data_IF_749569078081
#
_entry.id   IF_749569078081
#
_cell.length_a   1.000
_cell.length_b   1.000
_cell.length_c   1.000
_cell.angle_alpha   90.00
_cell.angle_beta   90.00
_cell.angle_gamma   90.00
#
_symmetry.space_group_name_H-M   'P 1'
#
loop_
_entity.id
_entity.type
_entity.pdbx_description
1 polymer ?
#
# COMPACT_ATOMS: atom_id res chain seq x y z
N UNK A 1 50.26 18.60 -7.91
CA UNK A 1 48.90 18.47 -8.46
C UNK A 1 47.73 19.19 -8.96
N UNK A 2 47.24 18.70 -10.14
CA UNK A 2 46.61 19.75 -10.96
C UNK A 2 45.14 19.35 -10.29
N UNK A 3 44.43 20.78 -10.20
CA UNK A 3 43.43 20.55 -9.30
C UNK A 3 42.17 19.68 -9.74
N UNK A 4 42.35 19.26 -11.05
CA UNK A 4 41.73 17.90 -11.81
C UNK A 4 41.77 16.48 -11.05
N UNK A 5 43.10 16.34 -11.10
CA UNK A 5 44.13 15.40 -10.48
C UNK A 5 43.20 15.34 -8.68
N UNK A 6 43.16 16.46 -8.07
CA UNK A 6 42.58 16.57 -6.37
C UNK A 6 41.19 15.81 -6.55
N UNK A 7 40.28 16.21 -7.64
CA UNK A 7 38.66 16.43 -7.74
C UNK A 7 38.74 14.87 -7.93
N UNK A 8 39.37 14.28 -9.32
CA UNK A 8 39.99 12.84 -9.17
C UNK A 8 39.56 12.03 -8.01
N UNK A 9 40.61 12.30 -7.14
CA UNK A 9 40.95 11.64 -6.01
C UNK A 9 39.56 11.78 -5.02
N UNK A 10 39.06 12.81 -4.82
CA UNK A 10 38.31 12.85 -4.02
C UNK A 10 36.80 12.45 -4.47
N UNK A 11 36.62 12.14 -5.66
CA UNK A 11 35.47 11.55 -6.65
C UNK A 11 35.96 9.71 -6.38
N UNK A 12 37.33 9.38 -6.25
CA UNK A 12 37.38 8.18 -6.24
C UNK A 12 36.67 8.09 -4.99
N UNK A 13 37.74 8.12 -4.04
CA UNK A 13 37.02 8.13 -2.27
C UNK A 13 35.97 8.21 -2.19
N UNK A 14 35.45 9.08 -2.55
CA UNK A 14 33.27 8.82 -2.47
C UNK A 14 32.98 7.77 -2.96
N UNK A 15 33.20 7.64 -4.01
CA UNK A 15 32.85 5.84 -4.63
C UNK A 15 33.25 5.07 -3.87
N UNK A 16 34.38 5.12 -2.87
CA UNK A 16 35.53 4.03 -2.42
C UNK A 16 34.39 4.07 -1.09
N UNK A 17 34.13 5.02 -0.92
CA UNK A 17 33.30 5.12 0.60
C UNK A 17 31.99 4.58 0.71
N UNK A 18 30.94 4.78 -0.80
CA UNK A 18 30.12 4.93 -0.69
C UNK A 18 29.97 3.04 -0.87
N UNK A 19 30.33 2.81 -1.81
CA UNK A 19 30.61 1.33 -2.25
C UNK A 19 31.00 0.23 -0.81
N UNK A 20 31.93 0.59 -0.17
CA UNK A 20 32.29 -0.17 1.02
C UNK A 20 31.25 -0.01 2.17
N UNK A 21 30.72 0.98 2.47
CA UNK A 21 30.12 1.80 3.59
C UNK A 21 30.54 1.57 4.92
N UNK A 22 31.43 2.01 4.87
CA UNK A 22 32.86 1.54 5.73
C UNK A 22 31.91 1.89 7.76
N UNK A 23 30.94 2.93 7.69
CA UNK A 23 30.41 3.63 8.60
C UNK A 23 29.13 2.71 8.93
N UNK A 24 28.20 2.12 7.79
CA UNK A 24 27.40 1.40 7.57
C UNK A 24 25.94 2.25 8.24
N UNK A 25 26.27 3.95 6.74
CA UNK A 25 25.18 4.62 7.18
C UNK A 25 24.37 4.29 5.74
N UNK A 26 24.51 3.58 4.70
CA UNK A 26 23.69 3.25 4.12
C UNK A 26 22.57 2.49 4.56
N UNK A 27 21.46 3.18 3.86
CA UNK A 27 19.74 2.52 3.99
C UNK A 27 19.71 1.12 3.78
N UNK A 28 20.56 0.78 3.21
CA UNK A 28 20.24 -1.05 2.48
C UNK A 28 21.75 -1.84 3.30
N UNK A 29 22.33 -1.14 4.59
CA UNK A 29 23.39 -1.90 5.45
C UNK A 29 23.06 -2.98 5.69
N UNK A 30 21.61 -2.78 6.87
CA UNK A 30 21.05 -4.27 7.31
C UNK A 30 20.30 -4.78 7.02
N UNK A 31 20.25 -4.86 5.87
CA UNK A 31 19.54 -5.85 5.21
C UNK A 31 20.20 -7.31 4.41
N UNK A 32 19.89 -8.18 5.52
CA UNK A 32 20.62 -9.75 4.74
C UNK A 32 20.09 -9.97 3.39
N UNK A 33 20.85 -10.68 2.57
CA UNK A 33 20.46 -10.79 1.21
C UNK A 33 20.13 -10.23 0.13
N UNK A 34 20.19 -9.06 0.55
CA UNK A 34 19.32 -7.99 -0.51
C UNK A 34 20.19 -7.95 -1.73
N UNK A 35 19.02 -8.08 -2.99
CA UNK A 35 19.79 -7.76 -4.28
C UNK A 35 18.83 -6.73 -4.60
N UNK A 36 19.43 -5.77 -5.57
CA UNK A 36 18.63 -4.55 -6.65
C UNK A 36 19.01 -5.83 -7.78
N UNK A 37 17.41 -5.46 -8.49
CA UNK A 37 16.96 -5.68 -9.31
C UNK A 37 16.54 -4.68 -10.73
N UNK A 38 16.61 -5.12 -11.60
CA UNK A 38 17.06 -4.08 -12.97
C UNK A 38 15.34 -3.75 -12.68
N UNK A 39 15.11 -2.45 -13.03
CA UNK A 39 14.08 -1.78 -13.50
C UNK A 39 14.16 -1.27 -14.39
N UNK A 40 13.16 -1.81 -15.48
CA UNK A 40 12.94 -1.27 -17.03
C UNK A 40 12.19 0.10 -17.00
N UNK A 41 13.14 1.50 -16.53
CA UNK A 41 12.29 2.52 -16.70
C UNK A 41 11.32 3.19 -17.92
N UNK A 42 10.37 3.89 -18.54
CA UNK A 42 10.19 4.16 -19.40
C UNK A 42 11.17 5.59 -19.77
N UNK A 43 11.72 5.64 -21.65
CA UNK A 43 12.62 6.33 -21.56
C UNK A 43 11.90 7.92 -21.47
N UNK A 44 12.69 8.69 -21.28
CA UNK A 44 12.37 10.01 -21.25
C UNK A 44 11.99 10.54 -21.93
N UNK A 45 11.77 10.71 -23.27
CA UNK A 45 10.47 10.55 -23.88
C UNK A 45 9.31 10.34 -23.89
N UNK A 46 8.89 9.41 -23.53
CA UNK A 46 7.81 8.99 -22.80
C UNK A 46 7.11 9.60 -21.64
N UNK A 47 7.49 10.25 -21.24
CA UNK A 47 7.54 10.54 -19.92
C UNK A 47 6.57 12.29 -19.91
N UNK A 48 5.48 11.98 -19.30
CA UNK A 48 4.40 13.69 -20.31
C UNK A 48 5.38 14.40 -19.76
N UNK A 49 5.59 15.56 -20.22
CA UNK A 49 5.77 16.87 -19.84
C UNK A 49 4.65 17.75 -19.31
N UNK A 50 3.66 17.66 -19.54
CA UNK A 50 1.94 18.53 -19.03
C UNK A 50 1.99 18.26 -17.73
N UNK A 51 2.06 19.34 -17.28
CA UNK A 51 1.59 20.27 -15.71
C UNK A 51 0.17 20.49 -15.85
N UNK A 52 -0.01 20.21 -14.38
CA UNK A 52 -1.55 20.89 -14.28
C UNK A 52 -0.94 22.44 -13.80
N UNK A 53 -1.76 22.95 -15.05
CA UNK A 53 -2.22 24.29 -14.84
C UNK A 53 -2.55 25.18 -14.03
N UNK A 54 -3.16 24.94 -13.15
CA UNK A 54 -4.50 24.90 -12.62
C UNK A 54 -3.75 25.14 -11.23
N UNK A 55 -2.67 23.84 -10.93
CA UNK A 55 -2.02 23.69 -9.71
C UNK A 55 -3.08 23.12 -8.35
N UNK A 56 -4.05 22.40 -8.84
CA UNK A 56 -5.48 22.28 -8.23
C UNK A 56 -5.00 21.69 -7.05
N UNK A 57 -4.07 21.29 -6.39
CA UNK A 57 -3.01 20.17 -5.51
C UNK A 57 -2.78 21.04 -4.46
N UNK A 58 -2.27 22.12 -4.77
CA UNK A 58 -1.82 23.20 -4.06
C UNK A 58 -2.73 24.27 -3.34
N UNK A 59 -4.39 24.04 -4.07
CA UNK A 59 -5.51 25.08 -3.49
C UNK A 59 -5.79 24.00 -2.65
N UNK A 60 -5.91 22.68 -2.16
CA UNK A 60 -6.39 21.90 -1.32
C UNK A 60 -6.35 22.78 -0.08
N UNK A 61 -7.67 22.81 0.94
CA UNK A 61 -8.04 22.67 2.11
C UNK A 61 -7.14 21.37 3.04
N UNK A 62 -6.40 22.09 3.98
CA UNK A 62 -6.01 21.20 4.68
C UNK A 62 -6.87 20.60 5.98
N UNK A 63 -7.49 19.52 5.99
CA UNK A 63 -8.17 19.42 7.38
C UNK A 63 -7.34 18.29 8.42
N UNK A 64 -8.08 18.38 9.66
CA UNK A 64 -7.65 16.82 10.30
C UNK A 64 -6.10 17.30 10.62
N UNK A 65 -5.71 18.34 10.37
CA UNK A 65 -4.02 18.17 11.05
C UNK A 65 -4.02 18.11 12.53
N UNK A 66 -2.62 16.80 12.68
CA UNK A 66 -2.84 16.53 13.70
C UNK A 66 -3.60 15.61 14.71
N UNK A 67 -4.78 15.58 13.96
CA UNK A 67 -5.76 15.07 14.83
C UNK A 67 -5.76 13.22 15.11
N UNK A 68 -4.87 13.06 13.58
CA UNK A 68 -4.89 11.10 13.43
C UNK A 68 -3.51 11.07 12.71
N UNK A 69 -3.16 9.79 13.19
CA UNK A 69 -1.73 9.64 12.60
C UNK A 69 -1.81 8.31 11.66
N UNK A 70 -0.89 8.63 10.85
CA UNK A 70 -0.89 7.41 9.66
C UNK A 70 -2.28 7.52 8.98
N UNK A 71 -3.12 8.30 8.61
CA UNK A 71 -3.58 8.12 7.43
C UNK A 71 -4.02 7.53 6.34
N UNK A 72 -4.18 6.80 5.97
CA UNK A 72 -3.84 6.23 4.54
C UNK A 72 -4.89 6.02 3.11
N UNK A 73 -5.87 5.39 3.67
CA UNK A 73 -6.71 5.20 2.78
C UNK A 73 -8.61 6.48 3.16
N UNK A 74 -9.01 6.90 2.11
CA UNK A 74 -10.03 7.31 2.77
C UNK A 74 -11.12 6.84 2.33
N UNK A 75 -12.19 6.29 2.52
CA UNK A 75 -13.87 6.48 2.17
C UNK A 75 -14.74 6.51 2.73
N UNK A 76 -16.21 6.77 2.14
CA UNK A 76 -17.27 6.99 2.82
C UNK A 76 -18.61 5.90 2.09
N UNK A 77 -19.26 5.91 3.57
CA UNK A 77 -20.15 4.83 3.02
C UNK A 77 -21.40 5.15 2.12
N UNK A 78 -22.11 4.16 1.73
CA UNK A 78 -23.80 4.51 1.19
C UNK A 78 -24.48 5.82 1.54
N UNK A 79 -24.29 6.27 3.01
CA UNK A 79 -24.86 6.89 2.96
C UNK A 79 -24.43 8.77 3.31
N UNK A 80 -23.05 8.23 2.56
CA UNK A 80 -22.41 9.73 2.51
C UNK A 80 -21.84 10.08 4.01
N UNK A 81 -21.98 9.39 4.72
CA UNK A 81 -21.12 9.58 6.27
C UNK A 81 -19.56 9.15 5.81
N UNK A 82 -18.88 9.74 6.59
CA UNK A 82 -17.41 9.85 6.75
C UNK A 82 -16.90 11.11 6.63
N UNK A 83 -15.26 11.16 6.92
CA UNK A 83 -14.33 10.27 5.94
C UNK A 83 -14.07 8.93 7.18
N UNK A 84 -13.98 7.67 6.65
CA UNK A 84 -13.17 6.54 7.38
C UNK A 84 -11.70 6.81 6.74
N UNK A 85 -11.25 5.90 7.52
CA UNK A 85 -9.42 5.79 7.61
C UNK A 85 -9.15 4.86 8.33
N UNK A 86 -8.03 4.32 8.06
CA UNK A 86 -7.15 3.00 8.69
C UNK A 86 -5.93 4.00 9.45
N UNK A 87 -5.47 3.98 10.19
CA UNK A 87 -4.11 4.68 11.20
C UNK A 87 -3.31 3.66 11.31
N UNK A 88 -2.32 4.25 11.98
CA UNK A 88 -0.86 3.49 12.40
C UNK A 88 -0.88 2.52 13.13
N UNK A 89 -1.84 2.78 14.03
CA UNK A 89 -2.15 2.01 15.50
C UNK A 89 -2.76 0.51 15.05
N UNK A 90 -3.61 0.73 13.74
CA UNK A 90 -3.93 -0.87 13.52
C UNK A 90 -5.75 -0.83 13.51
N UNK A 91 -6.06 0.65 13.67
CA UNK A 91 -7.84 1.30 14.09
C UNK A 91 -8.09 1.66 12.54
N UNK A 92 -9.44 1.47 12.81
CA UNK A 92 -10.33 2.15 11.41
C UNK A 92 -10.79 3.54 12.05
N UNK A 93 -10.70 4.33 11.79
CA UNK A 93 -11.48 5.68 12.69
C UNK A 93 -12.84 6.18 11.60
N UNK A 94 -13.50 6.80 12.45
CA UNK A 94 -14.81 7.15 11.62
C UNK A 94 -14.99 9.06 11.77
N UNK A 95 -15.22 9.88 11.02
CA UNK A 95 -15.10 11.60 11.56
C UNK A 95 -16.93 11.48 11.47
N UNK A 96 -17.41 11.47 12.93
CA UNK A 96 -18.76 12.19 12.88
C UNK A 96 -19.56 13.34 12.56
N UNK A 97 -18.68 13.96 12.27
CA UNK A 97 -19.36 15.74 12.07
C UNK A 97 -18.86 16.53 12.98
N UNK A 98 -18.29 15.63 13.87
CA UNK A 98 -17.87 16.64 15.77
C UNK A 98 -16.27 16.11 16.11
N UNK A 99 -16.30 15.01 15.97
CA UNK A 99 -14.68 14.37 16.50
C UNK A 99 -14.71 12.72 15.15
N UNK A 100 -13.18 12.36 15.80
CA UNK A 100 -12.61 10.86 15.47
C UNK A 100 -13.07 10.13 16.31
N UNK A 101 -14.07 9.11 15.91
CA UNK A 101 -14.53 7.95 16.53
C UNK A 101 -13.83 6.29 16.25
N UNK A 102 -13.54 5.32 17.12
CA UNK A 102 -13.11 4.57 16.76
C UNK A 102 -14.71 3.70 16.05
N UNK A 103 -14.04 3.05 14.81
CA UNK A 103 -15.16 2.35 14.00
C UNK A 103 -14.88 0.71 14.20
N UNK A 104 -13.65 0.53 13.77
CA UNK A 104 -13.10 -0.77 13.65
C UNK A 104 -11.78 -1.35 13.49
N UNK A 105 -11.25 -2.46 13.89
CA UNK A 105 -9.97 -2.80 14.36
C UNK A 105 -9.42 -4.66 13.42
N UNK A 106 -8.21 -4.54 13.32
CA UNK A 106 -8.16 -5.56 12.09
C UNK A 106 -7.25 -6.69 12.82
N UNK A 107 -6.62 -6.26 14.34
CA UNK A 107 -5.82 -7.40 15.18
C UNK A 107 -7.16 -7.67 16.22
N UNK A 108 -7.22 -9.04 16.21
CA UNK A 108 -8.03 -9.49 17.28
C UNK A 108 -7.36 -9.59 18.33
N UNK A 109 -5.67 -9.41 19.01
CA UNK A 109 -5.20 -9.69 19.99
C UNK A 109 -4.57 -8.15 20.37
N UNK A 110 -5.37 -6.60 20.27
CA UNK A 110 -5.04 -5.59 20.13
C UNK A 110 -4.77 -5.50 22.06
N UNK A 111 -3.31 -5.11 22.42
CA UNK A 111 -3.08 -4.64 24.07
C UNK A 111 -2.68 -3.72 23.93
N UNK A 112 -2.10 -2.81 25.07
CA UNK A 112 -1.08 -1.76 25.00
C UNK A 112 -0.80 -0.93 24.22
N UNK A 113 0.65 -2.38 23.59
CA UNK A 113 1.15 -1.80 22.84
C UNK A 113 1.18 -1.55 21.41
N UNK A 114 -0.39 -1.38 21.16
CA UNK A 114 -0.80 -0.91 20.25
C UNK A 114 -1.85 0.64 20.25
N UNK A 115 -1.58 1.09 21.76
CA UNK A 115 -2.29 2.82 22.25
C UNK A 115 -1.12 3.72 21.52
N UNK A 116 -1.61 4.66 21.35
CA UNK A 116 -1.42 6.16 20.83
C UNK A 116 0.30 6.19 20.98
N UNK A 117 1.10 6.45 20.09
CA UNK A 117 2.24 6.74 20.18
C UNK A 117 2.84 7.95 19.47
N UNK A 118 3.87 8.56 19.61
CA UNK A 118 4.41 9.87 19.96
C UNK A 118 4.24 10.75 18.10
N UNK A 119 4.92 9.19 17.85
CA UNK A 119 5.13 9.51 16.24
C UNK A 119 4.17 8.30 15.09
N UNK A 120 4.12 8.12 14.10
CA UNK A 120 4.04 7.48 13.11
C UNK A 120 5.18 6.29 13.17
N UNK A 121 5.98 6.62 13.02
CA UNK A 121 7.26 5.55 12.59
C UNK A 121 7.65 4.56 13.70
N UNK A 122 7.12 4.91 15.15
CA UNK A 122 7.57 4.56 16.93
C UNK A 122 6.27 3.09 16.37
N UNK A 123 5.50 2.85 15.25
CA UNK A 123 4.06 1.95 15.59
C UNK A 123 4.89 1.07 14.66
N UNK A 124 5.88 1.08 13.37
CA UNK A 124 6.55 -0.12 12.80
C UNK A 124 6.66 -1.24 12.91
N UNK A 125 7.57 -0.91 14.14
CA UNK A 125 8.44 -2.48 15.44
C UNK A 125 7.09 -3.33 15.37
N UNK A 126 5.52 -3.08 15.54
CA UNK A 126 4.83 -3.61 16.31
C UNK A 126 3.28 -3.50 15.30
N UNK A 127 3.62 -2.98 14.08
CA UNK A 127 2.70 -3.08 13.46
C UNK A 127 1.93 -4.58 12.82
N UNK A 128 3.07 -5.71 12.71
CA UNK A 128 2.87 -7.00 12.44
C UNK A 128 1.88 -7.69 13.54
N UNK A 129 1.59 -6.61 14.66
CA UNK A 129 0.81 -7.36 16.22
C UNK A 129 -0.53 -6.54 15.95
N UNK A 130 0.02 -5.16 15.67
CA UNK A 130 -1.58 -4.40 16.01
C UNK A 130 -2.12 -4.44 14.67
N UNK A 131 -1.73 -4.51 13.57
CA UNK A 131 -2.33 -4.24 12.05
C UNK A 131 -2.04 -3.07 11.65
N UNK A 132 -2.08 -2.87 10.25
CA UNK A 132 -1.53 -1.63 9.55
C UNK A 132 -2.86 -1.63 8.30
N UNK A 133 -4.48 -0.79 8.06
CA UNK A 133 -5.25 -1.03 7.26
C UNK A 133 -4.57 0.27 6.66
N UNK A 134 -4.68 -0.40 5.54
CA UNK A 134 -3.93 0.42 3.81
C UNK A 134 -5.60 0.98 3.26
N UNK A 135 -5.90 0.29 2.22
CA UNK A 135 -6.79 -0.33 1.75
C UNK A 135 -8.37 -0.17 2.17
N UNK A 136 -8.94 0.55 2.04
CA UNK A 136 -10.41 0.65 2.55
C UNK A 136 -11.83 1.21 1.50
N UNK A 137 -12.44 0.22 1.48
CA UNK A 137 -13.81 0.46 0.84
C UNK A 137 -15.06 -0.30 0.67
N UNK A 138 -16.00 0.51 1.28
CA UNK A 138 -17.32 -0.41 1.36
C UNK A 138 -18.31 -0.81 -0.40
N UNK A 139 -18.42 -2.02 0.00
CA UNK A 139 -19.60 -2.95 -0.62
C UNK A 139 -20.87 -1.43 -1.07
N UNK A 140 -20.74 -1.24 -1.71
CA UNK A 140 -22.57 -0.21 -1.44
C UNK A 140 -23.76 -1.09 -1.68
N UNK A 141 -23.68 -2.36 -2.08
CA UNK A 141 -24.54 -3.20 -1.56
C UNK A 141 -25.21 -3.69 -0.14
N UNK A 142 -24.15 -4.31 0.68
CA UNK A 142 -24.05 -4.56 1.91
C UNK A 142 -23.90 -3.37 2.85
N UNK A 143 -22.69 -2.46 2.37
CA UNK A 143 -22.72 -1.71 3.60
C UNK A 143 -21.70 -2.59 4.52
N UNK A 144 -20.75 -3.43 4.17
CA UNK A 144 -19.74 -4.15 4.87
C UNK A 144 -18.44 -3.06 3.96
N UNK A 145 -17.64 -3.48 4.88
CA UNK A 145 -16.35 -2.50 4.55
C UNK A 145 -15.24 -3.57 4.41
N UNK A 146 -14.39 -3.59 3.42
CA UNK A 146 -13.47 -4.56 2.82
C UNK A 146 -12.43 -3.82 3.22
N UNK A 147 -11.44 -4.84 3.68
CA UNK A 147 -10.16 -3.95 4.08
C UNK A 147 -9.07 -4.56 4.05
N UNK A 148 -7.55 -3.97 3.20
CA UNK A 148 -6.41 -4.58 3.06
C UNK A 148 -5.74 -4.28 4.45
N UNK A 149 -5.45 -4.98 4.99
CA UNK A 149 -4.60 -4.99 6.25
C UNK A 149 -3.07 -5.44 5.73
N UNK A 150 -1.83 -4.52 6.07
CA UNK A 150 -0.78 -4.66 5.37
C UNK A 150 -0.33 -5.99 6.32
N UNK A 151 -0.69 -6.63 7.18
CA UNK A 151 -0.13 -7.99 8.42
C UNK A 151 -1.29 -8.94 8.02
N UNK A 152 -2.35 -8.89 8.19
CA UNK A 152 -3.75 -9.60 8.29
C UNK A 152 -4.66 -9.90 7.17
N UNK A 153 -4.15 -9.28 5.90
CA UNK A 153 -4.66 -9.72 4.36
C UNK A 153 -5.80 -9.19 4.31
N UNK A 154 -6.61 -9.62 3.76
CA UNK A 154 -7.99 -9.05 2.98
C UNK A 154 -8.80 -9.29 4.39
N UNK A 155 -9.81 -8.67 4.57
CA UNK A 155 -10.75 -8.80 6.14
C UNK A 155 -11.77 -7.89 5.42
N UNK A 156 -12.97 -8.44 6.25
CA UNK A 156 -14.28 -7.35 6.29
C UNK A 156 -14.75 -7.31 7.50
N UNK A 157 -15.67 -5.75 7.98
CA UNK A 157 -16.63 -5.59 8.73
C UNK A 157 -17.69 -4.98 8.58
N UNK A 158 -18.69 -5.53 9.06
CA UNK A 158 -20.10 -4.60 9.07
C UNK A 158 -20.26 -3.28 9.04
N UNK A 159 -21.46 -2.75 8.87
CA UNK A 159 -21.84 -1.40 8.67
C UNK A 159 -21.72 -0.87 10.53
N UNK A 160 -21.88 -1.48 11.77
CA UNK A 160 -21.39 -1.16 12.74
C UNK A 160 -20.58 -1.19 13.23
N UNK A 161 -19.13 -1.40 12.80
CA UNK A 161 -17.86 -1.57 12.50
C UNK A 161 -17.62 -2.87 13.78
N UNK A 162 -16.77 -3.04 14.43
CA UNK A 162 -15.94 -3.91 15.87
C UNK A 162 -15.00 -4.74 15.05
N UNK A 163 -14.54 -5.99 15.27
CA UNK A 163 -13.66 -6.26 15.45
C UNK A 163 -13.62 -7.62 13.25
N UNK A 164 -12.66 -6.77 13.04
CA UNK A 164 -12.81 -7.10 11.26
C UNK A 164 -12.76 -8.35 11.31
N UNK A 165 -13.35 -9.41 10.28
CA UNK A 165 -13.19 -10.94 10.21
C UNK A 165 -12.41 -10.88 8.95
N UNK A 166 -11.14 -11.74 8.53
CA UNK A 166 -10.39 -12.03 8.21
C UNK A 166 -11.46 -13.12 6.92
N UNK A 167 -10.66 -12.47 6.01
CA UNK A 167 -11.06 -13.50 4.55
C UNK A 167 -10.03 -13.84 3.99
N UNK A 168 -8.97 -13.73 3.43
CA UNK A 168 -7.77 -13.96 3.03
C UNK A 168 -6.03 -13.85 3.46
N UNK A 169 -5.90 -15.13 4.04
CA UNK A 169 -4.16 -14.73 4.38
C UNK A 169 -3.26 -15.47 3.82
N UNK A 170 -3.70 -16.19 2.77
CA UNK A 170 -2.47 -17.13 1.69
C UNK A 170 -3.47 -17.41 0.50
N UNK A 171 -2.63 -17.15 -0.58
CA UNK A 171 -3.22 -17.84 -1.80
C UNK A 171 -2.16 -18.75 -2.66
N UNK A 172 -3.12 -19.85 -3.29
CA UNK A 172 -2.29 -20.94 -4.04
C UNK A 172 -0.93 -21.08 -2.96
N UNK A 173 -0.79 -21.29 -1.52
CA UNK A 173 0.14 -21.86 -0.82
C UNK A 173 1.30 -20.95 -0.51
N UNK A 174 1.39 -19.43 -0.73
CA UNK A 174 1.83 -18.05 -0.79
C UNK A 174 1.08 -17.00 0.48
N UNK A 175 1.68 -17.22 1.41
CA UNK A 175 1.11 -16.07 2.21
C UNK A 175 1.36 -14.85 1.65
N UNK A 176 -0.04 -13.61 1.89
CA UNK A 176 0.13 -12.47 1.94
C UNK A 176 0.89 -11.92 3.32
N UNK A 177 1.86 -11.01 2.95
CA UNK A 177 2.92 -9.86 3.39
C UNK A 177 2.78 -8.74 3.51
N UNK A 178 2.26 -8.04 2.53
CA UNK A 178 2.14 -7.11 2.34
C UNK A 178 0.57 -6.35 1.20
N UNK A 179 -0.21 -6.46 1.92
CA UNK A 179 -1.77 -6.39 1.19
C UNK A 179 -2.24 -4.87 1.09
N UNK A 180 -2.12 -3.92 0.47
CA UNK A 180 -1.78 -2.45 0.12
C UNK A 180 -3.19 -1.93 -0.03
N UNK A 181 -4.12 -1.92 -1.19
CA UNK A 181 -5.62 -1.53 -1.76
C UNK A 181 -6.48 -2.85 -2.16
N UNK A 182 -7.08 -1.97 -2.25
CA UNK A 182 -8.39 -3.03 -3.07
C UNK A 182 -9.31 -1.99 -3.83
N UNK A 183 -10.26 -2.60 -4.59
CA UNK A 183 -11.51 -2.36 -5.14
C UNK A 183 -12.67 -3.13 -5.55
N UNK A 184 -14.04 -2.75 -5.67
CA UNK A 184 -14.93 -3.75 -5.33
C UNK A 184 -15.43 -3.82 -6.64
N UNK A 185 -15.75 -4.55 -7.47
CA UNK A 185 -16.80 -4.29 -8.91
C UNK A 185 -18.27 -4.76 -8.58
N UNK A 186 -19.23 -4.36 -9.13
CA UNK A 186 -20.56 -4.53 -9.10
C UNK A 186 -21.23 -5.97 -8.99
N UNK A 187 -20.36 -6.66 -9.40
CA UNK A 187 -20.76 -8.09 -8.86
C UNK A 187 -20.35 -8.41 -7.27
N UNK A 188 -19.72 -7.64 -6.69
CA UNK A 188 -19.14 -7.66 -5.46
C UNK A 188 -18.08 -8.38 -5.33
N UNK A 189 -16.65 -8.81 -6.63
CA UNK A 189 -15.51 -9.24 -6.24
C UNK A 189 -14.72 -8.23 -5.73
N UNK A 190 -13.82 -8.77 -4.86
CA UNK A 190 -12.53 -8.01 -4.56
C UNK A 190 -11.67 -8.01 -5.13
N UNK A 191 -10.72 -6.49 -6.03
CA UNK A 191 -9.74 -7.34 -6.49
C UNK A 191 -8.90 -6.12 -5.16
N UNK A 192 -7.67 -6.61 -5.48
CA UNK A 192 -6.52 -6.01 -3.93
C UNK A 192 -5.16 -6.72 -4.70
N UNK A 193 -4.28 -5.90 -3.94
CA UNK A 193 -2.94 -5.82 -4.28
C UNK A 193 -2.07 -6.83 -3.08
N UNK A 194 -1.44 -7.41 -3.56
CA UNK A 194 -0.21 -7.92 -2.58
C UNK A 194 1.43 -7.07 -3.07
N UNK A 195 1.28 -6.71 -2.12
CA UNK A 195 2.66 -5.33 -2.95
C UNK A 195 3.88 -6.54 -2.75
N UNK A 196 4.40 -7.45 -1.99
CA UNK A 196 5.55 -8.61 -2.46
C UNK A 196 4.82 -9.52 -1.32
N UNK A 197 5.62 -10.53 -1.85
CA UNK A 197 5.48 -11.69 -1.33
C UNK A 197 6.34 -12.38 0.17
N UNK A 198 7.62 -11.49 -0.37
CA UNK A 198 8.51 -11.62 0.75
C UNK A 198 8.76 -10.47 1.32
N UNK A 199 8.62 -9.15 1.40
CA UNK A 199 8.63 -8.10 2.51
C UNK A 199 7.30 -7.85 2.71
N UNK A 200 7.39 -7.26 4.26
CA UNK A 200 5.78 -6.58 5.03
C UNK A 200 6.18 -5.39 4.95
N UNK A 201 5.10 -4.66 5.11
CA UNK A 201 5.04 -2.89 5.41
C UNK A 201 6.42 -2.30 6.06
N UNK A 202 6.94 -2.92 7.18
CA UNK A 202 7.51 -2.33 8.08
C UNK A 202 9.07 -2.41 7.51
N UNK A 203 9.27 -3.22 6.44
CA UNK A 203 10.24 -3.42 5.48
C UNK A 203 9.86 -2.85 4.12
N UNK A 204 9.15 -2.09 4.06
CA UNK A 204 8.71 -1.17 2.65
C UNK A 204 9.82 -0.84 1.50
N UNK A 205 10.88 0.31 2.47
CA UNK A 205 11.93 0.60 2.00
C UNK A 205 13.36 -0.40 1.11
N UNK A 206 12.93 -1.47 1.72
CA UNK A 206 13.91 -2.47 1.37
C UNK A 206 13.00 -3.37 -0.03
N UNK A 207 11.82 -3.37 -0.18
CA UNK A 207 10.83 -3.65 -1.39
C UNK A 207 11.44 -2.64 -2.13
N UNK A 208 11.21 -1.32 -1.98
CA UNK A 208 11.72 -0.34 -3.62
C UNK A 208 13.24 -0.48 -3.91
N UNK A 209 14.11 -0.93 -2.98
CA UNK A 209 15.38 -0.02 -3.30
C UNK A 209 15.47 -1.73 -3.91
N UNK A 210 14.92 -2.54 -3.64
CA UNK A 210 15.17 -3.85 -4.48
C UNK A 210 15.04 -4.24 -5.84
N UNK A 211 13.39 -3.51 -5.81
CA UNK A 211 12.81 -3.48 -7.46
C UNK A 211 12.56 -4.77 -7.33
N UNK A 212 12.49 -5.73 -6.67
CA UNK A 212 12.14 -7.53 -6.98
C UNK A 212 10.64 -7.08 -7.45
N UNK A 213 10.34 -8.12 -8.35
CA UNK A 213 8.80 -8.34 -9.20
C UNK A 213 8.12 -9.53 -8.20
N UNK A 214 8.50 -9.53 -7.14
CA UNK A 214 7.16 -10.64 -6.46
C UNK A 214 5.86 -10.30 -5.78
N UNK A 215 5.64 -9.09 -6.72
CA UNK A 215 4.01 -8.72 -6.37
C UNK A 215 2.62 -8.90 -6.80
N UNK A 216 1.82 -9.35 -6.79
CA UNK A 216 0.44 -9.75 -7.31
C UNK A 216 -0.65 -8.78 -7.20
N UNK A 217 -1.88 -8.69 -8.40
CA UNK A 217 -2.96 -8.61 -7.72
C UNK A 217 -3.48 -9.84 -7.98
N UNK A 218 -4.22 -10.01 -7.27
CA UNK A 218 -5.32 -11.02 -6.74
C UNK A 218 -6.92 -10.55 -6.80
N UNK A 219 -7.79 -11.48 -7.27
CA UNK A 219 -9.49 -11.00 -7.08
C UNK A 219 -10.11 -12.34 -6.07
N UNK A 220 -10.58 -12.00 -4.96
CA UNK A 220 -11.76 -12.24 -4.55
C UNK A 220 -13.02 -12.77 -4.33
N UNK A 221 -13.57 -14.11 -4.85
CA UNK A 221 -15.30 -13.71 -4.81
C UNK A 221 -15.73 -14.22 -3.27
N UNK A 222 -16.64 -13.36 -2.94
CA UNK A 222 -17.49 -13.12 -1.85
C UNK A 222 -18.17 -14.88 -1.79
N UNK A 223 -19.21 -14.88 -3.04
CA UNK A 223 -20.14 -16.24 -2.95
C UNK A 223 -19.25 -17.26 -3.07
N UNK A 224 -18.05 -17.42 -3.52
CA UNK A 224 -17.24 -19.07 -3.79
C UNK A 224 -16.13 -19.00 -2.43
N UNK A 225 -16.22 -18.01 -2.23
CA UNK A 225 -14.66 -17.83 -1.08
C UNK A 225 -13.58 -18.16 -1.82
N UNK A 226 -13.49 -18.30 -2.80
CA UNK A 226 -11.90 -18.23 -3.48
C UNK A 226 -11.15 -16.85 -4.00
N UNK A 227 -9.84 -17.06 -4.04
CA UNK A 227 -9.23 -16.04 -4.73
C UNK A 227 -8.02 -16.82 -5.37
N UNK A 228 -7.66 -16.09 -6.84
CA UNK A 228 -7.55 -16.21 -7.54
C UNK A 228 -6.54 -15.07 -8.02
N UNK A 229 -4.95 -15.79 -8.60
CA UNK A 229 -3.99 -14.43 -9.08
C UNK A 229 -4.75 -14.25 -10.22
N UNK A 230 -4.40 -13.13 -10.70
CA UNK A 230 -5.00 -12.36 -11.64
C UNK A 230 -3.52 -12.17 -12.50
N UNK A 231 -2.58 -11.25 -11.64
CA UNK A 231 -1.19 -11.17 -12.67
C UNK A 231 -0.31 -11.76 -11.33
N UNK A 232 1.25 -11.73 -11.62
CA UNK A 232 2.10 -11.86 -10.88
C UNK A 232 3.09 -10.89 -11.80
N UNK A 233 4.72 -11.05 -10.85
CA UNK A 233 5.85 -10.26 -11.17
C UNK A 233 5.88 -9.01 -11.56
N UNK A 234 4.87 -8.11 -10.84
CA UNK A 234 4.63 -6.88 -10.58
C UNK A 234 5.56 -5.69 -9.41
N UNK A 235 6.20 -5.00 -9.77
CA UNK A 235 6.83 -3.99 -9.08
C UNK A 235 6.55 -3.25 -7.72
N UNK A 236 6.07 -3.76 -7.00
CA UNK A 236 5.32 -2.79 -5.78
C UNK A 236 4.18 -1.93 -5.98
N UNK A 237 2.85 -3.24 -6.53
CA UNK A 237 1.25 -3.07 -6.66
C UNK A 237 1.04 -2.64 -5.50
N UNK A 238 1.02 -0.98 -5.12
CA UNK A 238 0.89 -0.09 -4.00
C UNK A 238 -1.06 0.16 -3.97
N UNK A 239 -1.02 0.74 -5.40
CA UNK A 239 -2.80 0.78 -5.12
C UNK A 239 -3.64 0.11 -6.47
N UNK A 240 -4.76 0.31 -6.53
CA UNK A 240 -5.75 -0.94 -7.49
C UNK A 240 -6.97 0.07 -7.52
N UNK A 241 -7.47 0.74 -8.49
CA UNK A 241 -8.66 1.33 -8.65
C UNK A 241 -9.63 0.72 -10.24
N UNK A 242 -10.74 0.42 -10.05
CA UNK A 242 -11.93 -0.22 -11.15
C UNK A 242 -12.16 1.11 -11.87
N UNK A 243 -12.48 1.30 -13.38
CA UNK A 243 -13.01 2.31 -13.52
C UNK A 243 -14.38 2.58 -13.66
N UNK A 244 -14.91 4.11 -13.93
CA UNK A 244 -16.34 4.04 -13.35
C UNK A 244 -17.22 2.86 -14.24
N UNK A 245 -17.22 2.69 -15.22
CA UNK A 245 -18.06 1.68 -16.33
C UNK A 245 -17.67 0.36 -16.12
N UNK A 246 -16.54 -0.01 -14.89
CA UNK A 246 -16.03 -1.24 -14.96
C UNK A 246 -16.11 -2.35 -16.03
N UNK A 247 -15.05 -1.67 -16.84
CA UNK A 247 -14.74 -1.97 -17.88
C UNK A 247 -13.08 -2.47 -17.99
N UNK A 248 -12.34 -1.73 -17.40
CA UNK A 248 -11.42 -2.01 -16.97
C UNK A 248 -11.01 -1.28 -15.44
N UNK A 249 -9.67 -2.22 -14.63
CA UNK A 249 -9.05 -1.40 -13.35
C UNK A 249 -7.64 -1.20 -14.15
N UNK A 250 -6.85 -0.11 -13.22
CA UNK A 250 -5.68 0.34 -13.02
C UNK A 250 -5.22 -0.01 -11.68
N UNK A 251 -3.88 -0.37 -12.69
CA UNK A 251 -2.66 -0.54 -10.31
C UNK A 251 -1.60 -0.12 -10.78
N UNK A 252 -1.14 0.34 -10.17
CA UNK A 252 0.61 1.08 -9.77
C UNK A 252 1.26 -0.10 -10.32
N UNK A 253 2.06 0.11 -10.92
CA UNK A 253 3.23 -0.81 -10.64
C UNK A 253 4.71 0.50 -10.05
N UNK A 254 4.66 0.44 -8.88
CA UNK A 254 5.09 1.09 -8.58
C UNK A 254 6.65 1.68 -8.29
N UNK A 255 7.43 0.27 -8.41
CA UNK A 255 8.99 0.67 -8.90
C UNK A 255 9.40 1.43 -10.00
N UNK A 256 8.32 1.01 -11.12
CA UNK A 256 8.46 1.26 -12.44
C UNK A 256 8.07 2.58 -12.59
N UNK A 257 7.40 3.24 -11.97
CA UNK A 257 6.91 4.75 -12.08
C UNK A 257 6.06 4.89 -13.06
N UNK A 258 4.62 3.64 -13.00
CA UNK A 258 3.56 3.73 -13.92
C UNK A 258 2.39 3.38 -13.81
N UNK A 259 1.44 3.46 -14.05
CA UNK A 259 -0.25 3.16 -13.61
C UNK A 259 -0.39 1.79 -14.97
N UNK A 260 -0.62 0.82 -14.52
CA UNK A 260 -0.73 -0.59 -15.80
C UNK A 260 -2.84 -0.63 -16.11
N UNK A 261 -3.57 -0.61 -17.06
CA UNK A 261 -4.26 -0.60 -17.25
C UNK A 261 -4.84 -2.25 -17.80
N UNK A 262 -5.68 -3.16 -17.10
CA UNK A 262 -6.33 -4.52 -17.76
C UNK A 262 -7.84 -4.55 -17.89
N UNK A 263 -8.11 -5.25 -19.21
CA UNK A 263 -9.63 -4.94 -19.22
C UNK A 263 -10.16 -6.47 -18.85
N UNK A 264 -11.60 -6.38 -17.83
CA UNK A 264 -12.06 -7.70 -17.31
C UNK A 264 -12.84 -7.64 -18.10
N UNK A 265 -13.09 -7.29 -19.51
CA UNK A 265 -13.90 -8.37 -20.77
C UNK A 265 -12.71 -9.37 -20.64
N UNK A 266 -13.49 -10.32 -20.58
CA UNK A 266 -12.91 -11.93 -21.08
C UNK A 266 -12.53 -11.91 -22.24
N UNK A 267 -11.11 -11.96 -22.15
CA UNK A 267 -10.94 -12.55 -23.93
C UNK A 267 -11.25 -14.03 -23.75
N UNK A 268 -12.33 -13.72 -24.96
CA UNK A 268 -12.81 -15.61 -25.12
C UNK A 268 -12.03 -16.03 -26.02
N UNK A 269 -11.11 -16.71 -25.61
CA UNK A 269 -10.43 -17.47 -26.28
C UNK A 269 -11.55 -18.83 -26.83
#
# INVERSE_FOLDING_TARGET
>A
MSLTGVFAGIFLLLALYCGIDPFKHSAIYDFPDFVAHKIDLPPWSDIPVERDSQNLLQKAEIKFLNQVQGPESVAFDSLGRGPYTGVADGRILFWNGESWTDFAYTSPNRSELCSPKPSPMSYLKNEHICGRPLGLRFDKKTGELYIADAYFGLMKVGPEGGLAKSLVTEVEGVPLRFTNDLDIDDEGNVYFTDSSIKYQRRNFIQLVFSGEDDGRLLKYNPLTKETSVLMRNLQFPNGVSMSKDKSFFVFSDGSCGRLVSSSLKKKNL
#
